data_IF_165141636636
#
_entry.id   IF_165141636636
#
_cell.length_a   1.000
_cell.length_b   1.000
_cell.length_c   1.000
_cell.angle_alpha   90.00
_cell.angle_beta   90.00
_cell.angle_gamma   90.00
#
_symmetry.space_group_name_H-M   'P 1'
#
loop_
_entity.id
_entity.type
_entity.pdbx_description
1 polymer ?
#
# COMPACT_ATOMS: atom_id res chain seq x y z
N UNK A 1 -24.95 4.07 10.92
CA UNK A 1 -23.68 5.33 11.16
C UNK A 1 -23.21 5.44 9.58
N UNK A 2 -22.95 6.19 9.46
CA UNK A 2 -22.16 6.53 7.85
C UNK A 2 -21.11 5.90 7.35
N UNK A 3 -20.53 5.01 5.86
CA UNK A 3 -20.07 4.36 5.62
C UNK A 3 -18.42 4.85 6.18
N UNK A 4 -17.38 4.38 6.34
CA UNK A 4 -15.80 5.37 6.46
C UNK A 4 -15.79 5.26 5.17
N UNK A 5 -14.61 6.22 5.04
CA UNK A 5 -13.67 6.24 3.61
C UNK A 5 -13.01 5.01 3.02
N UNK A 6 -12.61 4.80 2.00
CA UNK A 6 -11.79 3.90 1.07
C UNK A 6 -10.21 4.74 1.51
N UNK A 7 -9.14 4.34 1.79
CA UNK A 7 -7.66 5.86 2.07
C UNK A 7 -7.49 4.88 1.06
N UNK A 8 -5.97 5.26 0.07
CA UNK A 8 -4.86 4.97 -0.61
C UNK A 8 -3.60 5.58 -0.51
N UNK A 9 -2.84 4.88 0.04
CA UNK A 9 -1.89 5.80 0.32
C UNK A 9 -0.42 5.07 -0.77
N UNK A 10 -0.02 5.88 -1.89
CA UNK A 10 1.18 5.31 -2.74
C UNK A 10 2.23 6.54 -2.40
N UNK A 11 3.46 5.91 -3.24
CA UNK A 11 4.44 6.84 -3.03
C UNK A 11 5.50 5.81 -4.00
N UNK A 12 7.01 6.18 -4.30
CA UNK A 12 7.87 5.67 -4.38
C UNK A 12 8.44 5.13 -3.34
N UNK A 13 9.10 3.88 -3.84
CA UNK A 13 10.08 3.26 -2.84
C UNK A 13 11.08 3.92 -1.95
N UNK A 14 11.03 3.79 -0.84
CA UNK A 14 12.11 4.86 0.63
C UNK A 14 11.62 6.28 0.55
N UNK A 15 10.30 6.83 -0.16
CA UNK A 15 9.49 7.75 0.22
C UNK A 15 9.17 8.19 1.86
N UNK A 16 9.31 6.63 2.56
CA UNK A 16 9.02 6.91 3.90
C UNK A 16 7.41 6.58 4.43
N UNK A 17 6.39 6.29 3.77
CA UNK A 17 5.07 6.03 3.89
C UNK A 17 4.85 5.73 4.90
N UNK A 18 5.35 4.65 5.34
CA UNK A 18 5.27 3.87 6.61
C UNK A 18 5.30 4.72 7.91
N UNK A 19 6.55 5.26 7.80
CA UNK A 19 6.99 6.90 8.95
C UNK A 19 5.58 7.50 9.08
N UNK A 20 5.68 8.01 7.74
CA UNK A 20 4.33 9.12 7.79
C UNK A 20 2.81 8.33 8.45
N UNK A 21 3.02 7.12 8.02
CA UNK A 21 1.25 6.66 8.26
C UNK A 21 1.52 5.96 9.88
N UNK A 22 2.48 5.79 10.52
CA UNK A 22 2.99 5.75 12.00
C UNK A 22 2.32 7.00 12.81
N UNK A 23 2.42 8.17 12.24
CA UNK A 23 2.44 9.24 13.18
C UNK A 23 0.96 9.30 13.19
N UNK A 24 0.56 9.26 12.36
CA UNK A 24 -1.07 9.43 12.60
C UNK A 24 -2.68 7.96 12.75
N UNK A 25 -1.64 6.85 12.06
CA UNK A 25 -2.47 5.62 12.39
C UNK A 25 -3.21 4.92 13.74
N UNK A 26 -2.94 5.77 14.68
CA UNK A 26 -3.63 5.55 16.02
C UNK A 26 -4.12 6.85 16.65
N UNK A 27 -4.57 8.01 15.56
CA UNK A 27 -5.51 9.51 15.71
C UNK A 27 -6.60 8.46 16.17
N UNK A 28 -7.58 8.57 17.23
CA UNK A 28 -8.86 8.36 17.36
C UNK A 28 -9.98 9.34 16.67
N UNK A 29 -9.77 10.08 16.58
CA UNK A 29 -10.89 11.07 15.81
C UNK A 29 -10.62 10.64 14.03
N UNK A 30 -9.60 10.32 13.64
CA UNK A 30 -9.17 9.42 12.24
C UNK A 30 -10.04 8.10 11.83
N UNK A 31 -9.99 6.95 13.11
CA UNK A 31 -10.89 6.42 13.23
C UNK A 31 -10.40 5.29 11.93
N UNK A 32 -9.00 5.24 12.08
CA UNK A 32 -7.85 4.54 10.97
C UNK A 32 -8.07 2.99 10.94
N UNK A 33 -8.26 2.24 10.00
CA UNK A 33 -8.12 0.80 10.45
C UNK A 33 -6.92 0.35 9.37
N UNK A 34 -6.37 -0.79 9.79
CA UNK A 34 -5.42 -1.35 8.47
C UNK A 34 -6.76 -2.26 8.09
N UNK A 35 -6.38 -2.62 6.63
CA UNK A 35 -7.07 -3.86 6.35
C UNK A 35 -5.90 -4.96 6.19
N UNK A 36 -6.33 -6.31 6.38
CA UNK A 36 -5.44 -7.46 6.27
C UNK A 36 -5.29 -8.20 5.38
N UNK A 37 -4.44 -7.68 4.77
CA UNK A 37 -4.42 -8.51 3.09
C UNK A 37 -3.86 -9.87 3.02
N UNK A 38 -3.93 -10.37 2.10
CA UNK A 38 -4.11 -12.12 1.81
C UNK A 38 -2.75 -12.00 0.74
N UNK A 39 -1.66 -13.01 1.74
CA UNK A 39 -0.66 -13.65 0.88
C UNK A 39 -0.23 -14.93 0.74
N UNK A 40 -0.01 -15.35 -0.19
CA UNK A 40 1.68 -16.35 -0.43
C UNK A 40 2.24 -17.22 -0.08
N UNK A 41 3.00 -15.72 0.34
CA UNK A 41 4.25 -15.83 0.80
C UNK A 41 4.17 -16.79 2.16
N UNK A 42 5.04 -17.55 2.19
CA UNK A 42 5.13 -18.58 3.84
C UNK A 42 4.79 -17.68 5.07
N UNK A 43 4.26 -17.41 6.61
CA UNK A 43 4.10 -17.41 7.19
C UNK A 43 5.29 -17.44 8.12
N UNK A 44 6.34 -16.18 8.73
CA UNK A 44 7.17 -15.99 9.24
C UNK A 44 7.14 -16.00 10.59
N UNK A 45 8.24 -16.54 11.11
CA UNK A 45 8.48 -16.54 12.99
C UNK A 45 7.45 -15.15 13.62
N UNK A 46 6.81 -15.17 14.60
CA UNK A 46 6.00 -13.78 14.93
C UNK A 46 5.01 -13.29 14.62
N UNK A 47 4.87 -13.80 13.33
CA UNK A 47 3.52 -13.46 12.47
C UNK A 47 2.41 -14.39 12.54
N UNK A 48 1.54 -13.40 12.64
CA UNK A 48 -0.18 -14.28 13.21
C UNK A 48 -1.15 -14.06 12.13
N UNK A 49 -1.75 -15.30 11.48
CA UNK A 49 -2.83 -15.44 10.72
C UNK A 49 -4.20 -14.62 11.01
N UNK A 50 -4.50 -14.12 10.04
CA UNK A 50 -5.78 -12.97 9.94
C UNK A 50 -5.02 -11.80 11.03
N UNK A 51 -3.97 -11.32 11.11
CA UNK A 51 -3.45 -10.33 11.90
C UNK A 51 -2.57 -9.60 11.30
N UNK A 52 -1.54 -10.44 10.88
CA UNK A 52 -0.45 -9.58 9.96
C UNK A 52 -0.73 -9.79 8.35
N UNK A 53 -1.16 -11.11 8.05
CA UNK A 53 -1.90 -11.17 6.66
C UNK A 53 -2.84 -12.62 6.91
N UNK A 54 -3.44 -12.49 5.85
CA UNK A 54 -4.00 -14.34 5.55
C UNK A 54 -3.58 -14.80 4.54
N UNK A 55 -2.69 -15.78 5.16
CA UNK A 55 -1.81 -16.47 4.56
C UNK A 55 -2.61 -18.03 4.11
N UNK A 56 -2.40 -17.65 2.68
CA UNK A 56 -2.99 -18.61 1.90
C UNK A 56 -1.99 -19.20 0.28
N UNK A 57 -2.31 -20.33 0.32
CA UNK A 57 -1.90 -21.48 -0.77
C UNK A 57 -2.10 -20.43 -2.25
N UNK A 58 -1.57 -20.59 -3.46
CA UNK A 58 -1.15 -19.98 -4.20
C UNK A 58 -2.50 -20.63 -5.16
N UNK A 59 -3.20 -21.70 -5.14
CA UNK A 59 -4.78 -21.82 -5.80
C UNK A 59 -5.70 -21.13 -5.46
N UNK A 60 -5.78 -20.88 -3.78
CA UNK A 60 -6.38 -19.84 -3.25
C UNK A 60 -6.98 -18.71 -3.55
N UNK A 61 -5.21 -17.97 -3.68
CA UNK A 61 -5.18 -16.58 -4.05
C UNK A 61 -5.75 -16.60 -5.43
N UNK A 62 -5.51 -17.51 -6.24
CA UNK A 62 -5.80 -17.30 -7.79
C UNK A 62 -6.86 -17.43 -7.87
N UNK A 63 -7.64 -18.18 -7.16
CA UNK A 63 -9.22 -18.48 -6.96
C UNK A 63 -9.98 -17.08 -6.56
N UNK A 64 -9.47 -16.58 -5.43
CA UNK A 64 -10.21 -15.41 -4.78
C UNK A 64 -10.07 -13.94 -5.88
N UNK A 65 -9.05 -14.17 -6.59
CA UNK A 65 -8.80 -13.37 -7.64
C UNK A 65 -9.36 -13.85 -8.97
N UNK A 66 -9.92 -14.66 -9.07
CA UNK A 66 -10.48 -15.20 -10.59
C UNK A 66 -12.01 -14.80 -10.07
N UNK A 67 -12.79 -14.81 -8.96
CA UNK A 67 -13.94 -14.88 -8.41
C UNK A 67 -13.98 -12.95 -7.88
N UNK A 68 -13.66 -12.39 -8.31
CA UNK A 68 -13.36 -11.15 -7.72
C UNK A 68 -13.45 -10.69 -6.79
N UNK A 69 -12.75 -11.48 -5.74
CA UNK A 69 -12.78 -10.94 -4.24
C UNK A 69 -11.67 -10.31 -3.68
N UNK A 70 -10.57 -9.50 -5.03
CA UNK A 70 -9.48 -8.43 -4.26
C UNK A 70 -9.77 -7.90 -5.12
N UNK A 71 -9.38 -6.75 -4.01
CA UNK A 71 -9.85 -4.95 -4.25
C UNK A 71 -8.95 -4.93 -5.48
N UNK A 72 -7.60 -5.57 -5.30
CA UNK A 72 -6.10 -5.26 -5.94
C UNK A 72 -5.09 -6.26 -5.63
N UNK A 73 -4.50 -6.62 -6.38
CA UNK A 73 -3.36 -7.65 -6.68
C UNK A 73 -1.74 -7.29 -6.93
N UNK A 74 -1.14 -7.75 -6.52
CA UNK A 74 0.52 -7.52 -6.61
C UNK A 74 1.34 -9.17 -6.50
N UNK A 75 2.23 -8.99 -7.18
CA UNK A 75 3.08 -9.92 -7.23
C UNK A 75 4.34 -8.97 -6.74
N UNK A 76 5.49 -9.76 -5.72
CA UNK A 76 6.99 -9.37 -5.48
C UNK A 76 7.62 -10.32 -4.60
N UNK A 77 8.39 -10.63 -5.37
CA UNK A 77 9.33 -11.75 -5.41
C UNK A 77 9.24 -12.87 -4.84
N UNK A 78 8.21 -13.59 -6.39
CA UNK A 78 7.32 -14.75 -6.53
C UNK A 78 6.58 -15.00 -5.56
N UNK A 79 5.30 -14.09 -4.80
CA UNK A 79 4.96 -14.34 -3.76
C UNK A 79 3.73 -12.89 -4.46
N UNK A 80 2.76 -13.66 -3.96
CA UNK A 80 1.46 -12.86 -4.30
C UNK A 80 0.67 -11.91 -3.13
N UNK A 81 0.08 -10.93 -3.67
CA UNK A 81 -0.15 -10.24 -2.46
C UNK A 81 -1.32 -9.65 -2.82
N UNK A 82 -2.55 -9.43 -2.10
CA UNK A 82 -3.81 -8.82 -2.13
C UNK A 82 -4.73 -8.48 -1.18
N UNK A 83 -5.48 -7.46 -1.61
CA UNK A 83 -6.71 -6.54 -0.87
C UNK A 83 -7.92 -7.13 -0.78
N UNK A 84 -8.26 -8.21 0.08
CA UNK A 84 -9.84 -8.48 0.17
C UNK A 84 -10.95 -8.08 0.05
N UNK A 85 -11.78 -7.86 -0.91
CA UNK A 85 -13.09 -6.56 -0.83
C UNK A 85 -13.72 -6.86 0.42
N UNK A 86 -13.96 -8.12 1.13
CA UNK A 86 -15.26 -8.29 2.19
C UNK A 86 -14.34 -7.42 3.35
N UNK A 87 -12.95 -7.94 3.43
CA UNK A 87 -12.76 -6.85 4.49
C UNK A 87 -12.89 -5.36 4.74
N UNK A 88 -12.12 -4.79 3.86
CA UNK A 88 -12.56 -3.69 3.53
C UNK A 88 -13.55 -3.10 3.59
N UNK A 89 -14.90 -3.57 3.30
CA UNK A 89 -15.72 -3.76 3.02
C UNK A 89 -16.68 -3.78 4.66
N UNK A 90 -17.01 -4.87 5.22
CA UNK A 90 -16.76 -4.82 6.88
C UNK A 90 -16.25 -3.65 7.34
N UNK A 91 -14.61 -3.04 7.82
CA UNK A 91 -14.24 -1.99 7.91
C UNK A 91 -15.11 -1.23 8.04
N UNK A 92 -14.99 -0.55 6.51
CA UNK A 92 -16.05 0.67 6.11
C UNK A 92 -17.63 0.59 6.49
N UNK A 93 -18.14 -0.43 6.66
CA UNK A 93 -19.82 -0.82 7.50
C UNK A 93 -19.57 -0.61 8.46
N UNK A 94 -18.69 -0.81 9.27
CA UNK A 94 -18.23 -0.19 11.08
C UNK A 94 -18.27 1.16 11.41
N UNK A 95 -17.54 2.05 9.90
CA UNK A 95 -17.56 3.33 10.03
C UNK A 95 -16.57 3.75 10.41
N UNK A 96 -15.19 2.91 10.45
CA UNK A 96 -14.04 2.64 9.90
C UNK A 96 -13.54 3.34 8.88
N UNK A 97 -12.27 4.23 8.78
CA UNK A 97 -11.88 5.04 7.79
C UNK A 97 -10.63 3.63 7.54
N UNK A 98 -10.62 2.61 6.40
CA UNK A 98 -9.51 1.82 5.89
C UNK A 98 -8.41 2.46 5.02
N UNK A 99 -7.01 2.45 5.55
CA UNK A 99 -6.22 2.62 4.75
C UNK A 99 -5.07 1.54 3.84
N UNK A 100 -4.89 1.88 2.76
CA UNK A 100 -4.26 0.70 2.08
C UNK A 100 -2.93 1.57 1.71
N UNK A 101 -2.05 0.62 2.43
CA UNK A 101 -0.35 1.58 1.84
C UNK A 101 0.02 0.27 0.73
N UNK A 102 -0.35 0.95 -0.49
CA UNK A 102 -0.05 0.56 -1.39
C UNK A 102 0.76 0.88 -2.45
N UNK A 103 1.29 0.20 -3.99
CA UNK A 103 2.41 0.69 -5.16
C UNK A 103 0.81 1.64 -5.88
N UNK A 104 1.58 2.25 -6.81
CA UNK A 104 0.72 2.69 -7.90
C UNK A 104 0.11 1.93 -8.66
N UNK A 105 0.78 0.44 -9.25
CA UNK A 105 -0.63 -0.50 -9.66
C UNK A 105 -1.54 -1.22 -9.21
N UNK A 106 -1.35 -0.96 -7.54
CA UNK A 106 -2.71 -1.66 -6.88
C UNK A 106 -3.32 -0.42 -6.57
N UNK A 107 -3.04 0.85 -6.57
CA UNK A 107 -3.64 2.39 -6.77
C UNK A 107 -4.91 2.19 -7.95
N UNK A 108 -4.32 1.75 -9.11
CA UNK A 108 -4.76 1.68 -10.13
C UNK A 108 -6.51 1.08 -10.42
N UNK A 109 -5.84 -0.39 -10.09
CA UNK A 109 -6.82 -1.38 -9.43
C UNK A 109 -7.89 -0.99 -9.07
N UNK A 110 -7.64 -0.32 -7.79
CA UNK A 110 -8.53 0.16 -6.55
C UNK A 110 -9.79 1.44 -7.04
N UNK A 111 -8.98 2.33 -7.80
CA UNK A 111 -9.41 3.36 -8.34
C UNK A 111 -10.49 2.55 -9.79
N UNK A 112 -10.31 1.66 -10.22
CA UNK A 112 -11.56 1.24 -11.32
C UNK A 112 -12.63 0.70 -10.55
N UNK A 113 -12.57 -0.05 -8.76
CA UNK A 113 -13.49 -0.78 -8.32
C UNK A 113 -14.00 0.18 -7.54
N UNK A 114 -13.28 0.97 -6.87
CA UNK A 114 -14.25 1.89 -5.98
C UNK A 114 -13.85 3.85 -6.07
N UNK A 115 -15.00 4.29 -6.75
CA UNK A 115 -14.95 5.26 -7.30
C UNK A 115 -14.71 6.51 -6.43
N UNK A 116 -15.22 6.77 -5.50
CA UNK A 116 -15.12 7.39 -3.65
C UNK A 116 -13.95 6.72 -3.29
N UNK A 117 -13.00 6.15 -3.63
CA UNK A 117 -11.68 5.77 -2.91
C UNK A 117 -10.81 7.66 -2.75
N UNK A 118 -10.09 7.49 -1.65
CA UNK A 118 -9.32 9.00 -1.55
C UNK A 118 -7.93 8.68 -1.65
N UNK A 119 -7.34 8.90 -2.65
CA UNK A 119 -5.63 9.12 -3.15
C UNK A 119 -5.28 9.52 -2.80
N UNK A 120 -4.05 9.27 -1.79
CA UNK A 120 -2.75 10.48 -1.60
C UNK A 120 -1.59 9.56 -2.37
N UNK A 121 -0.83 10.11 -2.65
CA UNK A 121 0.74 10.38 -3.33
C UNK A 121 1.44 10.76 -2.35
N UNK A 122 2.28 9.92 -1.91
CA UNK A 122 3.91 10.88 -1.00
C UNK A 122 4.58 11.25 -2.02
N UNK A 123 5.17 12.39 -1.97
CA UNK A 123 6.78 12.46 -2.79
C UNK A 123 7.47 12.49 -2.02
N UNK A 124 9.01 12.83 -2.50
CA UNK A 124 10.13 13.37 -2.00
C UNK A 124 10.32 14.52 -2.22
N UNK A 125 11.09 15.61 -1.11
CA UNK A 125 11.51 17.09 -1.43
C UNK A 125 12.01 17.03 -2.72
N UNK A 126 12.71 15.94 -3.16
CA UNK A 126 13.44 15.88 -4.37
C UNK A 126 14.16 14.19 -4.68
N UNK A 127 14.01 13.79 -5.60
CA UNK A 127 14.64 12.96 -6.30
C UNK A 127 16.17 12.70 -5.47
N UNK A 128 16.82 13.77 -5.38
CA UNK A 128 18.45 13.50 -4.79
C UNK A 128 17.75 13.27 -3.42
N UNK A 129 16.43 13.59 -2.39
CA UNK A 129 16.73 13.33 -1.54
C UNK A 129 16.28 12.07 -0.95
N UNK A 130 15.17 11.57 -2.05
CA UNK A 130 15.04 10.10 -2.30
C UNK A 130 16.23 9.28 -2.41
N UNK A 131 17.18 9.47 -3.55
CA UNK A 131 18.06 8.61 -3.47
C UNK A 131 19.04 8.16 -2.48
N UNK A 132 19.16 9.43 -1.70
CA UNK A 132 19.81 9.30 -0.20
C UNK A 132 19.00 8.79 0.24
N UNK A 133 17.71 8.44 0.73
CA UNK A 133 16.77 7.64 1.44
C UNK A 133 17.36 6.66 1.15
N UNK A 134 16.83 6.15 0.07
CA UNK A 134 17.07 4.48 -0.47
C UNK A 134 18.55 4.19 -0.42
N UNK A 135 19.48 4.88 -0.26
CA UNK A 135 21.26 4.31 -0.03
C UNK A 135 21.54 4.27 1.79
N UNK A 136 20.92 5.32 2.20
CA UNK A 136 21.09 4.91 3.32
C UNK A 136 20.75 4.32 4.05
N UNK A 137 19.94 3.20 3.55
CA UNK A 137 19.67 1.90 4.60
C UNK A 137 20.71 0.98 3.74
N UNK A 138 22.15 1.00 3.63
CA UNK A 138 23.36 0.26 3.19
C UNK A 138 23.04 -1.38 3.08
N UNK A 139 21.96 -2.30 2.70
CA UNK A 139 22.01 -2.84 2.40
C UNK A 139 21.69 -3.93 0.76
N UNK A 140 21.94 -2.50 -0.36
CA UNK A 140 21.41 -3.38 -1.44
C UNK A 140 22.57 -3.00 -2.55
N UNK A 141 22.78 -3.92 -3.40
CA UNK A 141 23.61 -3.78 -4.51
C UNK A 141 23.26 -2.16 -5.46
N UNK A 142 24.13 -1.88 -5.94
CA UNK A 142 24.14 -0.25 -6.88
C UNK A 142 22.80 -0.68 -8.25
N UNK A 143 23.18 -1.64 -8.35
CA UNK A 143 21.98 -1.91 -9.56
C UNK A 143 21.20 -2.00 -8.80
N UNK A 144 20.79 -2.41 -7.62
CA UNK A 144 19.04 -2.58 -7.24
C UNK A 144 18.74 -0.59 -6.82
N UNK A 145 19.49 -0.49 -6.30
CA UNK A 145 19.53 1.31 -6.18
C UNK A 145 18.94 1.74 -7.43
N UNK A 146 20.00 1.38 -8.82
CA UNK A 146 19.51 2.24 -9.67
C UNK A 146 17.95 1.81 -10.46
N UNK A 147 17.74 0.70 -9.76
CA UNK A 147 16.20 0.22 -10.61
C UNK A 147 15.12 0.82 -9.68
N UNK A 148 15.75 0.94 -8.57
CA UNK A 148 14.76 1.37 -7.72
C UNK A 148 14.14 3.03 -7.87
N UNK A 149 15.40 4.14 -7.84
CA UNK A 149 15.06 5.07 -8.62
C UNK A 149 14.71 5.03 -10.15
N UNK A 150 14.99 4.63 -10.95
CA UNK A 150 13.94 4.40 -12.31
C UNK A 150 13.14 3.98 -12.31
N UNK A 151 12.54 3.34 -11.20
CA UNK A 151 11.04 2.96 -10.73
C UNK A 151 10.27 4.25 -10.36
N UNK A 152 11.14 4.74 -8.60
CA UNK A 152 10.70 5.91 -8.70
C UNK A 152 10.03 6.94 -9.42
N UNK A 153 11.24 7.47 -10.55
CA UNK A 153 11.23 8.52 -11.33
C UNK A 153 9.72 8.17 -12.51
N UNK A 154 9.61 6.54 -12.88
CA UNK A 154 8.22 6.77 -13.30
C UNK A 154 7.34 6.57 -12.54
N UNK A 155 7.02 6.31 -11.50
CA UNK A 155 5.89 6.49 -10.69
C UNK A 155 5.21 7.94 -10.10
N UNK A 156 6.59 9.03 -9.87
CA UNK A 156 6.49 10.05 -10.04
C UNK A 156 5.77 10.48 -11.48
N UNK A 157 5.82 10.00 -12.18
CA UNK A 157 4.66 10.72 -13.45
C UNK A 157 3.30 10.69 -13.42
N UNK A 158 2.84 9.38 -12.95
CA UNK A 158 1.44 8.62 -12.50
C UNK A 158 0.93 9.89 -11.19
N UNK A 159 1.49 10.86 -10.80
CA UNK A 159 1.02 12.08 -9.91
C UNK A 159 -0.28 12.76 -10.01
N UNK A 160 -0.88 13.43 -11.52
CA UNK A 160 -1.62 13.57 -11.58
C UNK A 160 -2.80 12.50 -11.65
N UNK A 161 -2.69 11.20 -11.31
CA UNK A 161 -3.90 10.49 -10.96
C UNK A 161 -4.31 10.21 -9.87
N UNK A 162 -3.69 11.09 -8.93
CA UNK A 162 -3.66 10.96 -7.30
C UNK A 162 -5.04 12.40 -6.77
N UNK A 163 -6.03 12.10 -6.34
CA UNK A 163 -6.77 12.95 -5.72
C UNK A 163 -5.85 14.35 -4.94
N UNK A 164 -4.83 13.81 -3.71
CA UNK A 164 -3.61 14.42 -3.58
C UNK A 164 -2.24 14.22 -3.17
N UNK A 165 -1.68 15.46 -3.16
CA UNK A 165 -0.25 15.09 -3.15
C UNK A 165 0.70 15.38 -1.81
N UNK A 166 1.38 15.03 -0.90
CA UNK A 166 1.75 15.71 0.25
C UNK A 166 3.14 15.19 -0.34
N UNK A 167 4.23 16.10 0.37
CA UNK A 167 5.68 16.13 0.49
C UNK A 167 5.86 15.81 1.72
N UNK A 168 6.83 14.55 1.66
CA UNK A 168 7.37 14.15 2.89
C UNK A 168 8.80 14.12 3.24
N UNK A 169 8.94 15.80 3.62
CA UNK A 169 9.41 16.52 3.67
C UNK A 169 10.96 16.52 5.06
N UNK A 170 10.71 16.05 5.99
CA UNK A 170 11.16 15.77 7.45
C UNK A 170 10.32 14.19 7.84
N UNK A 171 11.26 13.62 8.15
CA UNK A 171 10.70 11.86 8.50
C UNK A 171 11.38 11.86 10.22
#
# INVERSE_FOLDING_TARGET
MAKGLLIVLSGPSGVGKGTVLKEFIHDKDLKLAYSVSMTTRKQRPGEVDGINYHFVTKEEFEQAKKNGELLESAEFVGNYYGTPISEVERLRKEGKNVILEIEVQGCTQVREKVKDALTIFIVPPSMAELEKRIRGRNTEPEEIVQERLAKAAREMELIGMYKYVVCNDDA
#
